data_IF_489153187505
#
_entry.id   IF_489153187505
#
_cell.length_a   1.000
_cell.length_b   1.000
_cell.length_c   1.000
_cell.angle_alpha   90.00
_cell.angle_beta   90.00
_cell.angle_gamma   90.00
#
_symmetry.space_group_name_H-M   'P 1'
#
loop_
_entity.id
_entity.type
_entity.pdbx_description
1 polymer ?
2 non-polymer ?
3 water ?
#
# COMPACT_ATOMS: atom_id res chain seq x y z
N UNK A 2 11.64 -10.20 -19.56
CA UNK A 2 10.74 -11.11 -20.33
C UNK A 2 9.38 -11.24 -19.62
N UNK A 3 9.38 -10.89 -18.33
CA UNK A 3 8.18 -10.96 -17.49
C UNK A 3 8.03 -9.67 -16.66
N UNK A 4 9.15 -8.98 -16.41
CA UNK A 4 9.18 -7.74 -15.63
C UNK A 4 8.25 -6.65 -16.19
N UNK A 5 6.97 -6.72 -15.83
CA UNK A 5 5.98 -5.75 -16.28
C UNK A 5 5.53 -4.83 -15.13
N UNK A 6 5.76 -3.54 -15.30
CA UNK A 6 5.40 -2.54 -14.29
C UNK A 6 3.93 -2.19 -14.30
N UNK A 7 3.40 -1.87 -13.12
CA UNK A 7 2.01 -1.50 -12.97
C UNK A 7 1.93 -0.15 -12.26
N UNK A 8 1.09 0.75 -12.76
CA UNK A 8 0.96 2.07 -12.15
C UNK A 8 -0.49 2.46 -11.90
N UNK A 9 -0.74 3.21 -10.82
CA UNK A 9 -2.11 3.63 -10.53
C UNK A 9 -2.56 4.52 -11.68
N UNK A 10 -3.85 4.50 -11.99
CA UNK A 10 -4.37 5.33 -13.07
C UNK A 10 -4.22 6.80 -12.68
N UNK A 11 -4.06 7.65 -13.69
CA UNK A 11 -3.92 9.06 -13.41
C UNK A 11 -2.46 9.46 -13.29
N UNK A 12 -2.23 10.60 -12.64
CA UNK A 12 -0.87 11.08 -12.49
C UNK A 12 -0.41 11.12 -11.04
N UNK A 13 0.65 10.37 -10.78
CA UNK A 13 1.27 10.29 -9.46
C UNK A 13 2.77 10.25 -9.72
N UNK A 14 3.43 11.37 -9.44
CA UNK A 14 4.85 11.45 -9.69
C UNK A 14 5.72 11.44 -8.46
N UNK A 15 6.14 10.23 -8.12
CA UNK A 15 7.02 9.94 -7.01
C UNK A 15 7.72 8.76 -7.64
N UNK A 16 6.96 8.04 -8.45
CA UNK A 16 7.45 6.87 -9.16
C UNK A 16 8.34 7.36 -10.27
N UNK A 17 7.99 8.51 -10.84
CA UNK A 17 8.78 9.10 -11.91
C UNK A 17 9.98 9.78 -11.28
N UNK A 18 9.72 10.53 -10.22
CA UNK A 18 10.74 11.27 -9.51
C UNK A 18 11.83 10.40 -8.88
N UNK A 19 11.44 9.28 -8.28
CA UNK A 19 12.39 8.38 -7.64
C UNK A 19 12.73 7.19 -8.53
N UNK A 20 12.05 7.11 -9.66
CA UNK A 20 12.27 6.05 -10.64
C UNK A 20 12.14 4.62 -10.10
N UNK A 21 10.89 4.22 -9.85
CA UNK A 21 10.57 2.88 -9.39
C UNK A 21 9.11 2.62 -9.74
N UNK A 22 8.76 1.36 -9.94
CA UNK A 22 7.39 1.02 -10.30
C UNK A 22 6.50 0.85 -9.08
N UNK A 23 5.22 1.17 -9.24
CA UNK A 23 4.24 1.05 -8.16
C UNK A 23 4.04 -0.43 -7.78
N UNK A 24 4.12 -1.31 -8.77
CA UNK A 24 3.95 -2.74 -8.55
C UNK A 24 4.58 -3.49 -9.71
N UNK A 25 4.86 -4.77 -9.49
CA UNK A 25 5.44 -5.61 -10.54
C UNK A 25 4.61 -6.86 -10.62
N UNK A 26 4.09 -7.14 -11.81
CA UNK A 26 3.30 -8.34 -12.03
C UNK A 26 4.26 -9.38 -12.60
N UNK A 27 4.36 -10.52 -11.93
CA UNK A 27 5.25 -11.57 -12.39
C UNK A 27 4.58 -12.92 -12.26
N UNK A 28 4.11 -13.43 -13.39
CA UNK A 28 3.44 -14.71 -13.38
C UNK A 28 2.11 -14.53 -12.68
N UNK A 29 1.91 -15.30 -11.61
CA UNK A 29 0.66 -15.25 -10.86
C UNK A 29 0.77 -14.42 -9.58
N UNK A 30 1.78 -13.56 -9.51
CA UNK A 30 1.97 -12.73 -8.32
C UNK A 30 2.19 -11.27 -8.65
N UNK A 31 1.67 -10.41 -7.78
CA UNK A 31 1.82 -8.98 -7.93
C UNK A 31 2.57 -8.48 -6.70
N UNK A 32 3.77 -7.93 -6.89
CA UNK A 32 4.54 -7.39 -5.78
C UNK A 32 4.40 -5.88 -5.81
N UNK A 33 3.69 -5.34 -4.82
CA UNK A 33 3.44 -3.91 -4.73
C UNK A 33 4.46 -3.17 -3.87
N UNK A 34 4.90 -2.01 -4.34
CA UNK A 34 5.85 -1.20 -3.58
C UNK A 34 5.09 -0.75 -2.35
N UNK A 35 5.80 -0.41 -1.28
CA UNK A 35 5.12 0.05 -0.10
C UNK A 35 4.29 1.26 -0.49
N UNK A 36 3.05 1.31 -0.03
CA UNK A 36 2.17 2.43 -0.32
C UNK A 36 2.10 3.36 0.89
N UNK A 37 2.04 4.66 0.62
CA UNK A 37 1.98 5.68 1.67
C UNK A 37 0.87 6.67 1.33
N UNK A 38 0.42 7.40 2.35
CA UNK A 38 -0.64 8.38 2.15
C UNK A 38 -0.06 9.65 1.57
N UNK A 39 0.28 9.62 0.29
CA UNK A 39 0.86 10.77 -0.39
C UNK A 39 -0.10 11.42 -1.37
N UNK A 40 0.00 12.75 -1.48
CA UNK A 40 -0.81 13.52 -2.41
C UNK A 40 -0.18 13.36 -3.79
N UNK A 41 -0.77 14.00 -4.79
CA UNK A 41 -0.28 13.91 -6.16
C UNK A 41 1.16 14.44 -6.31
N UNK A 42 1.54 15.38 -5.45
CA UNK A 42 2.88 15.97 -5.50
C UNK A 42 3.95 15.18 -4.75
N UNK A 43 3.52 14.15 -4.02
CA UNK A 43 4.45 13.32 -3.28
C UNK A 43 4.58 13.64 -1.81
N UNK A 44 3.84 14.64 -1.35
CA UNK A 44 3.89 15.03 0.06
C UNK A 44 2.84 14.30 0.87
N UNK A 45 3.12 14.07 2.16
CA UNK A 45 2.17 13.37 3.02
C UNK A 45 0.95 14.16 3.49
N UNK A 46 -0.13 13.44 3.74
CA UNK A 46 -1.35 14.02 4.25
C UNK A 46 -0.99 14.27 5.71
N UNK A 47 -1.06 15.53 6.16
CA UNK A 47 -0.74 15.95 7.53
C UNK A 47 -1.40 15.16 8.66
N UNK A 48 -2.72 15.01 8.61
CA UNK A 48 -3.44 14.28 9.65
C UNK A 48 -3.10 12.80 9.55
N UNK A 49 -2.76 12.18 10.68
CA UNK A 49 -2.39 10.78 10.63
C UNK A 49 -3.45 9.85 10.06
N UNK A 50 -4.61 9.74 10.73
CA UNK A 50 -5.65 8.84 10.24
C UNK A 50 -5.99 9.09 8.78
N UNK A 51 -5.88 10.34 8.34
CA UNK A 51 -6.15 10.67 6.95
C UNK A 51 -5.05 10.12 6.06
N UNK A 52 -3.81 10.17 6.56
CA UNK A 52 -2.68 9.65 5.79
C UNK A 52 -2.85 8.14 5.61
N UNK A 53 -3.27 7.46 6.67
CA UNK A 53 -3.47 6.01 6.61
C UNK A 53 -4.56 5.67 5.59
N UNK A 54 -5.63 6.46 5.59
CA UNK A 54 -6.75 6.25 4.67
C UNK A 54 -6.30 6.48 3.24
N UNK A 55 -5.54 7.55 3.02
CA UNK A 55 -5.04 7.87 1.70
C UNK A 55 -4.08 6.77 1.21
N UNK A 56 -3.28 6.23 2.13
CA UNK A 56 -2.33 5.16 1.82
C UNK A 56 -3.10 3.96 1.26
N UNK A 57 -4.21 3.64 1.92
CA UNK A 57 -5.07 2.54 1.50
C UNK A 57 -5.73 2.87 0.17
N UNK A 58 -6.06 4.14 -0.04
CA UNK A 58 -6.65 4.54 -1.31
C UNK A 58 -5.60 4.37 -2.41
N UNK A 59 -4.38 4.83 -2.15
CA UNK A 59 -3.32 4.68 -3.14
C UNK A 59 -3.06 3.20 -3.41
N UNK A 60 -3.12 2.38 -2.36
CA UNK A 60 -2.91 0.95 -2.52
C UNK A 60 -3.97 0.36 -3.44
N UNK A 61 -5.23 0.67 -3.15
CA UNK A 61 -6.34 0.17 -3.95
C UNK A 61 -6.20 0.57 -5.41
N UNK A 62 -5.80 1.82 -5.64
CA UNK A 62 -5.62 2.31 -7.00
C UNK A 62 -4.53 1.54 -7.74
N UNK A 63 -3.45 1.20 -7.03
CA UNK A 63 -2.36 0.46 -7.64
C UNK A 63 -2.83 -0.96 -7.96
N UNK A 64 -3.55 -1.56 -7.01
CA UNK A 64 -4.09 -2.91 -7.21
C UNK A 64 -5.04 -2.91 -8.42
N UNK A 65 -5.93 -1.93 -8.49
CA UNK A 65 -6.88 -1.82 -9.59
C UNK A 65 -6.16 -1.85 -10.94
N UNK A 66 -5.04 -1.14 -11.04
CA UNK A 66 -4.27 -1.08 -12.28
C UNK A 66 -3.85 -2.46 -12.79
N UNK A 67 -3.84 -3.46 -11.91
CA UNK A 67 -3.48 -4.82 -12.30
C UNK A 67 -4.73 -5.72 -12.34
N UNK A 68 -5.88 -5.12 -12.03
CA UNK A 68 -7.12 -5.86 -12.03
C UNK A 68 -7.35 -6.52 -10.69
N UNK A 69 -6.60 -6.08 -9.67
CA UNK A 69 -6.71 -6.65 -8.33
C UNK A 69 -7.52 -5.78 -7.39
N UNK A 70 -7.86 -6.35 -6.24
CA UNK A 70 -8.60 -5.66 -5.20
C UNK A 70 -8.00 -6.12 -3.88
N UNK A 71 -8.48 -5.59 -2.76
CA UNK A 71 -7.96 -6.00 -1.46
C UNK A 71 -8.16 -7.49 -1.19
N UNK A 72 -9.14 -8.10 -1.84
CA UNK A 72 -9.43 -9.51 -1.63
C UNK A 72 -8.35 -10.42 -2.18
N UNK A 73 -7.51 -9.88 -3.05
CA UNK A 73 -6.43 -10.65 -3.65
C UNK A 73 -5.11 -10.55 -2.90
N UNK A 74 -5.10 -9.76 -1.83
CA UNK A 74 -3.89 -9.60 -1.03
C UNK A 74 -3.59 -10.90 -0.28
N UNK A 75 -2.39 -11.44 -0.45
CA UNK A 75 -2.03 -12.67 0.23
C UNK A 75 -0.97 -12.50 1.30
N UNK A 76 -0.36 -11.31 1.35
CA UNK A 76 0.64 -11.03 2.37
C UNK A 76 0.70 -9.53 2.65
N UNK A 77 0.75 -9.18 3.93
CA UNK A 77 0.78 -7.79 4.35
C UNK A 77 1.87 -7.47 5.38
N UNK A 78 2.62 -6.41 5.12
CA UNK A 78 3.66 -5.97 6.05
C UNK A 78 3.48 -4.46 6.18
N UNK A 79 3.39 -3.97 7.41
CA UNK A 79 3.24 -2.54 7.63
C UNK A 79 4.37 -2.00 8.51
N UNK A 80 4.78 -0.77 8.21
CA UNK A 80 5.85 -0.10 8.94
C UNK A 80 5.29 1.13 9.62
N UNK A 81 5.78 1.41 10.82
CA UNK A 81 5.28 2.53 11.60
C UNK A 81 6.40 3.32 12.25
N UNK A 82 6.29 4.64 12.17
CA UNK A 82 7.29 5.54 12.73
C UNK A 82 7.11 5.72 14.24
N UNK A 83 5.91 5.45 14.73
CA UNK A 83 5.62 5.57 16.15
C UNK A 83 4.37 4.74 16.42
N UNK A 84 4.47 3.42 16.20
CA UNK A 84 3.38 2.46 16.38
C UNK A 84 2.60 2.58 17.68
N UNK A 85 3.27 2.96 18.76
CA UNK A 85 2.61 3.10 20.06
C UNK A 85 1.43 4.06 20.04
N UNK A 86 1.65 5.24 19.49
CA UNK A 86 0.61 6.26 19.43
C UNK A 86 -0.15 6.25 18.13
N UNK A 87 0.03 5.21 17.33
CA UNK A 87 -0.66 5.16 16.05
C UNK A 87 -1.56 3.94 15.84
N UNK A 88 -1.44 2.92 16.69
CA UNK A 88 -2.24 1.71 16.46
C UNK A 88 -3.75 1.85 16.54
N UNK A 89 -4.26 2.69 17.43
CA UNK A 89 -5.71 2.85 17.54
C UNK A 89 -6.24 3.43 16.25
N UNK A 90 -5.53 4.41 15.70
CA UNK A 90 -5.94 5.04 14.45
C UNK A 90 -5.86 4.04 13.31
N UNK A 91 -4.78 3.27 13.29
CA UNK A 91 -4.58 2.28 12.24
C UNK A 91 -5.65 1.20 12.24
N UNK A 92 -5.99 0.70 13.43
CA UNK A 92 -7.01 -0.33 13.54
C UNK A 92 -8.38 0.18 13.10
N UNK A 93 -8.69 1.42 13.45
CA UNK A 93 -9.96 2.01 13.04
C UNK A 93 -10.09 1.86 11.53
N UNK A 94 -9.04 2.24 10.81
CA UNK A 94 -9.03 2.17 9.36
C UNK A 94 -8.97 0.73 8.83
N UNK A 95 -8.16 -0.11 9.47
CA UNK A 95 -8.04 -1.49 9.03
C UNK A 95 -9.36 -2.25 9.19
N UNK A 96 -10.06 -2.02 10.29
CA UNK A 96 -11.32 -2.71 10.56
C UNK A 96 -12.46 -2.22 9.70
N UNK A 97 -12.22 -1.13 9.01
CA UNK A 97 -13.21 -0.54 8.14
C UNK A 97 -13.03 -1.18 6.76
N UNK A 98 -11.77 -1.41 6.40
CA UNK A 98 -11.40 -2.01 5.11
C UNK A 98 -11.46 -3.53 5.12
N UNK A 99 -10.95 -4.14 6.18
CA UNK A 99 -10.97 -5.59 6.34
C UNK A 99 -12.01 -5.84 7.42
N UNK A 100 -13.26 -5.77 6.99
CA UNK A 100 -14.41 -5.92 7.86
C UNK A 100 -14.77 -7.35 8.26
N UNK A 101 -14.60 -8.30 7.35
CA UNK A 101 -14.93 -9.68 7.65
C UNK A 101 -13.89 -10.70 7.21
N UNK A 102 -13.80 -11.83 7.93
CA UNK A 102 -12.84 -12.89 7.61
C UNK A 102 -13.19 -13.55 6.27
N UNK A 103 -12.22 -14.26 5.66
CA UNK A 103 -10.85 -14.46 6.15
C UNK A 103 -10.03 -13.16 6.14
N UNK A 104 -9.46 -12.81 7.29
CA UNK A 104 -8.66 -11.60 7.36
C UNK A 104 -7.29 -11.84 6.73
N UNK A 105 -6.61 -10.78 6.31
CA UNK A 105 -5.30 -11.03 5.71
C UNK A 105 -4.32 -11.37 6.83
N UNK A 106 -3.15 -11.91 6.49
CA UNK A 106 -2.16 -12.18 7.53
C UNK A 106 -1.61 -10.79 7.83
N UNK A 107 -0.58 -10.68 8.66
CA UNK A 107 -0.06 -9.35 8.94
C UNK A 107 1.21 -9.35 9.76
N UNK A 108 2.12 -8.45 9.39
CA UNK A 108 3.37 -8.26 10.10
C UNK A 108 3.53 -6.74 10.23
N UNK A 109 3.46 -6.25 11.46
CA UNK A 109 3.59 -4.82 11.74
C UNK A 109 4.89 -4.59 12.48
N UNK A 110 5.69 -3.66 11.98
CA UNK A 110 6.99 -3.38 12.57
C UNK A 110 7.27 -1.90 12.76
N UNK A 111 7.99 -1.57 13.83
CA UNK A 111 8.34 -0.19 14.11
C UNK A 111 9.64 0.19 13.44
N UNK A 112 9.60 1.21 12.59
CA UNK A 112 10.80 1.66 11.90
C UNK A 112 11.16 3.08 12.29
N UNK A 113 12.35 3.52 11.88
CA UNK A 113 12.84 4.84 12.23
C UNK A 113 12.61 5.91 11.16
N UNK A 114 12.29 5.49 9.95
CA UNK A 114 12.12 6.44 8.85
C UNK A 114 11.29 5.85 7.71
N UNK A 115 10.48 6.69 7.07
CA UNK A 115 9.66 6.28 5.94
C UNK A 115 9.53 7.46 4.97
N UNK A 116 10.67 8.09 4.70
CA UNK A 116 10.76 9.21 3.78
C UNK A 116 9.77 10.34 4.04
N UNK A 117 9.52 10.63 5.31
CA UNK A 117 8.59 11.69 5.63
C UNK A 117 7.21 11.21 6.03
N UNK A 118 6.89 9.96 5.71
CA UNK A 118 5.59 9.41 6.06
C UNK A 118 5.62 8.71 7.41
N UNK A 119 4.44 8.42 7.95
CA UNK A 119 4.37 7.76 9.24
C UNK A 119 3.74 6.38 9.19
N UNK A 120 3.36 5.96 7.99
CA UNK A 120 2.75 4.67 7.80
C UNK A 120 3.03 4.21 6.39
N UNK A 121 3.29 2.91 6.24
CA UNK A 121 3.56 2.33 4.94
C UNK A 121 3.10 0.90 4.97
N UNK A 122 2.55 0.44 3.84
CA UNK A 122 2.04 -0.92 3.74
C UNK A 122 2.55 -1.60 2.47
N UNK A 123 3.34 -2.66 2.67
CA UNK A 123 3.92 -3.44 1.59
C UNK A 123 3.03 -4.67 1.44
N UNK A 124 2.56 -4.90 0.22
CA UNK A 124 1.64 -6.00 -0.05
C UNK A 124 2.00 -6.90 -1.23
N UNK A 125 1.54 -8.15 -1.17
CA UNK A 125 1.74 -9.10 -2.27
C UNK A 125 0.35 -9.64 -2.59
N UNK A 126 -0.03 -9.64 -3.86
CA UNK A 126 -1.34 -10.13 -4.26
C UNK A 126 -1.22 -11.21 -5.34
N UNK A 127 -2.19 -12.12 -5.38
CA UNK A 127 -2.17 -13.19 -6.37
C UNK A 127 -2.91 -12.78 -7.62
N UNK A 128 -2.27 -12.98 -8.76
CA UNK A 128 -2.86 -12.64 -10.03
C UNK A 128 -2.93 -13.89 -10.88
N UNK A 129 -4.06 -14.62 -10.83
CA UNK A 129 -4.19 -15.84 -11.63
C UNK A 129 -3.88 -15.59 -13.11
N UNK A 130 -3.00 -16.41 -13.68
CA UNK A 130 -2.62 -16.29 -15.09
C UNK A 130 -3.54 -17.19 -15.93
N UNK A 131 -4.59 -16.58 -16.48
CA UNK A 131 -5.59 -17.29 -17.28
C UNK A 131 -5.66 -16.74 -18.71
X LIG B 1 -5.89 -9.97 -8.94
#
# INVERSE_FOLDING_TARGET
MVERTAVFPAGRHSLYAEHRYSAAIRSGDLLFVSGQVGSREDGTPEPDFQQQVRLAFDNLHATLAAAGCTFDDIIDVTSFHTDPENQFEDIMTVKNEIFSAPPYPNWTAVGVTWLAGFDFEIKVIARIPEQ
HG HG
#
